data_IF_110968585987
#
_entry.id   IF_110968585987
#
_cell.length_a   1.000
_cell.length_b   1.000
_cell.length_c   1.000
_cell.angle_alpha   90.00
_cell.angle_beta   90.00
_cell.angle_gamma   90.00
#
_symmetry.space_group_name_H-M   'P 1'
#
loop_
_entity.id
_entity.type
_entity.pdbx_description
1 polymer ?
#
# COMPACT_ATOMS: atom_id res chain seq x y z
N UNK A 1 40.82 -69.14 46.28
CA UNK A 1 39.06 -69.18 46.19
C UNK A 1 38.27 -68.08 45.91
N UNK A 2 37.25 -67.46 45.03
CA UNK A 2 37.46 -66.25 44.15
C UNK A 2 36.64 -65.13 45.50
N UNK A 3 37.31 -63.91 44.89
CA UNK A 3 37.43 -62.58 45.50
C UNK A 3 36.06 -61.80 44.44
N UNK A 4 35.14 -61.23 44.71
CA UNK A 4 34.03 -60.37 43.79
C UNK A 4 34.42 -59.23 44.56
N UNK A 5 34.76 -58.77 42.45
CA UNK A 5 34.67 -57.01 42.82
C UNK A 5 33.34 -56.60 41.51
N UNK A 6 32.65 -56.04 42.22
CA UNK A 6 31.66 -55.66 41.28
C UNK A 6 32.12 -53.98 40.71
N UNK A 7 32.43 -54.39 38.85
CA UNK A 7 32.27 -53.12 38.57
C UNK A 7 31.39 -52.31 38.16
N UNK A 8 30.99 -51.45 38.89
CA UNK A 8 29.39 -49.95 38.42
C UNK A 8 30.13 -49.96 36.98
N UNK A 9 28.88 -49.90 36.23
CA UNK A 9 28.85 -49.27 34.80
C UNK A 9 28.92 -47.74 35.07
N UNK A 10 30.28 -46.89 34.29
CA UNK A 10 29.76 -45.57 33.67
C UNK A 10 28.69 -45.26 33.23
N UNK A 11 28.16 -44.23 34.19
CA UNK A 11 26.99 -43.48 33.31
C UNK A 11 27.36 -42.29 32.32
N UNK A 12 27.85 -43.02 31.33
CA UNK A 12 28.17 -42.40 30.20
C UNK A 12 27.01 -41.33 29.38
N UNK A 13 26.90 -39.86 29.33
CA UNK A 13 26.42 -39.25 28.50
C UNK A 13 24.69 -39.38 27.98
N UNK A 14 24.17 -38.30 29.28
CA UNK A 14 23.20 -38.22 28.58
C UNK A 14 22.99 -37.05 27.18
N UNK A 15 23.37 -37.69 26.04
CA UNK A 15 23.09 -36.70 24.63
C UNK A 15 22.31 -35.79 25.07
N UNK A 16 22.53 -34.50 24.99
CA UNK A 16 20.97 -33.67 24.73
C UNK A 16 20.88 -34.02 23.23
N UNK A 17 20.27 -34.95 22.59
CA UNK A 17 19.76 -34.32 21.33
C UNK A 17 18.97 -32.62 21.41
N UNK A 18 19.53 -32.12 20.98
CA UNK A 18 19.10 -30.72 20.02
C UNK A 18 18.01 -31.07 19.48
N UNK A 19 16.76 -30.65 19.76
CA UNK A 19 15.58 -30.88 19.12
C UNK A 19 16.04 -29.84 18.42
N UNK A 20 16.50 -29.68 17.08
CA UNK A 20 16.54 -28.66 15.84
C UNK A 20 15.05 -28.16 15.81
N UNK A 21 14.64 -26.19 16.03
CA UNK A 21 13.20 -26.41 16.07
C UNK A 21 13.00 -25.93 14.71
N UNK A 22 11.77 -26.71 13.78
CA UNK A 22 11.31 -26.73 12.58
C UNK A 22 10.51 -25.04 12.09
N UNK A 23 10.72 -25.31 11.03
CA UNK A 23 10.62 -23.67 10.22
C UNK A 23 8.88 -23.39 10.64
N UNK A 24 7.92 -24.42 10.97
CA UNK A 24 6.41 -24.77 11.64
C UNK A 24 6.10 -24.33 12.40
N UNK A 25 7.17 -24.73 13.70
CA UNK A 25 7.01 -24.22 15.07
C UNK A 25 7.26 -22.24 15.23
N UNK A 26 8.42 -21.89 14.01
CA UNK A 26 8.71 -20.53 14.34
C UNK A 26 7.53 -19.63 13.51
N UNK A 27 6.74 -20.57 12.21
CA UNK A 27 5.50 -20.18 11.65
C UNK A 27 4.31 -20.08 12.50
N UNK A 28 4.16 -20.84 13.63
CA UNK A 28 3.01 -21.32 14.58
C UNK A 28 3.55 -19.79 15.27
N UNK A 29 3.91 -19.57 15.75
CA UNK A 29 4.56 -18.68 16.69
C UNK A 29 3.96 -17.09 16.18
N UNK A 30 5.01 -16.97 15.00
CA UNK A 30 4.61 -15.88 13.94
C UNK A 30 3.57 -15.28 13.49
N UNK A 31 2.37 -16.74 13.35
CA UNK A 31 1.18 -16.27 13.61
C UNK A 31 -0.19 -16.70 14.64
N UNK A 32 0.38 -17.39 15.69
CA UNK A 32 -0.67 -17.83 16.53
C UNK A 32 0.01 -17.66 17.71
N UNK A 33 1.29 -17.35 18.10
CA UNK A 33 2.18 -16.97 19.32
C UNK A 33 1.58 -16.64 19.99
N UNK A 34 1.85 -16.11 21.76
CA UNK A 34 0.98 -15.97 22.45
C UNK A 34 0.73 -13.90 22.10
N UNK A 35 0.24 -13.41 22.67
CA UNK A 35 -0.06 -12.52 22.78
C UNK A 35 0.42 -11.17 23.85
N UNK A 36 1.80 -11.50 24.23
CA UNK A 36 2.38 -10.64 25.25
C UNK A 36 2.46 -9.43 24.53
N UNK A 37 2.14 -8.12 25.84
CA UNK A 37 2.32 -7.00 25.47
C UNK A 37 3.76 -7.06 25.03
N UNK A 38 4.19 -5.96 24.19
CA UNK A 38 5.53 -5.18 23.85
C UNK A 38 5.41 -4.12 23.88
N UNK A 39 6.17 -3.46 24.55
CA UNK A 39 6.79 -1.77 23.94
C UNK A 39 8.34 -1.52 23.70
N UNK A 40 8.31 -0.57 22.70
CA UNK A 40 9.90 -0.15 22.82
C UNK A 40 10.17 0.42 21.07
N UNK A 41 11.13 0.60 21.24
CA UNK A 41 11.54 1.91 20.01
C UNK A 41 12.43 0.63 18.85
N UNK A 42 11.46 1.28 17.39
CA UNK A 42 11.79 0.33 16.62
C UNK A 42 13.44 1.40 15.85
N UNK A 43 13.90 1.00 15.35
CA UNK A 43 15.10 2.00 15.07
C UNK A 43 15.59 0.65 13.42
N UNK A 44 15.81 1.70 12.43
CA UNK A 44 15.91 1.44 10.98
C UNK A 44 17.64 1.53 10.87
N UNK A 45 18.09 0.59 10.26
CA UNK A 45 19.55 -0.21 9.85
C UNK A 45 19.54 0.31 8.71
N UNK A 46 20.49 0.63 7.75
CA UNK A 46 20.69 1.52 6.94
C UNK A 46 21.82 1.67 6.57
N UNK A 47 22.90 1.78 5.58
CA UNK A 47 23.53 2.23 4.98
C UNK A 47 24.25 3.82 4.76
N UNK A 48 25.24 4.82 5.38
CA UNK A 48 24.66 6.05 5.25
C UNK A 48 24.49 6.44 3.61
N UNK A 49 23.66 7.38 3.92
CA UNK A 49 23.93 8.31 2.61
C UNK A 49 22.15 7.62 1.97
N UNK A 50 21.55 6.52 2.34
CA UNK A 50 20.38 6.36 1.66
C UNK A 50 19.21 6.74 2.14
N UNK A 51 18.47 7.63 0.95
CA UNK A 51 17.75 8.44 0.54
C UNK A 51 16.04 6.55 0.13
N UNK A 52 15.08 6.94 1.33
CA UNK A 52 13.91 5.78 0.38
C UNK A 52 13.12 6.46 -0.60
N UNK A 53 13.22 6.01 -1.97
CA UNK A 53 12.36 6.37 -2.61
C UNK A 53 10.97 5.59 -2.26
N UNK A 54 9.41 6.11 -1.85
CA UNK A 54 8.54 5.23 -1.64
C UNK A 54 7.97 5.78 -2.91
N UNK A 55 7.35 4.41 -3.47
CA UNK A 55 6.01 4.34 -4.54
C UNK A 55 5.01 4.19 -4.15
N UNK A 56 4.07 5.27 -4.23
CA UNK A 56 2.60 4.52 -4.18
C UNK A 56 1.88 4.09 -4.79
N UNK A 57 1.28 3.36 -5.24
CA UNK A 57 0.38 2.37 -5.39
C UNK A 57 -1.46 3.15 -5.42
N UNK A 58 -1.90 3.34 -6.57
CA UNK A 58 -3.61 4.02 -6.39
C UNK A 58 -4.37 2.67 -6.66
N UNK A 59 -4.96 2.55 -5.46
CA UNK A 59 -5.94 0.93 -4.95
C UNK A 59 -6.92 1.64 -5.84
N UNK A 60 -8.06 0.83 -6.14
CA UNK A 60 -9.41 1.14 -6.48
C UNK A 60 -9.99 0.95 -5.24
N UNK A 61 -10.80 1.38 -4.38
CA UNK A 61 -11.66 1.63 -3.51
C UNK A 61 -11.95 2.83 -2.71
N UNK A 62 -12.42 2.86 -1.44
CA UNK A 62 -12.21 4.15 -0.23
C UNK A 62 -10.53 3.45 0.14
N UNK A 63 -9.95 5.12 0.20
CA UNK A 63 -8.64 5.04 0.10
C UNK A 63 -8.30 4.05 1.57
N UNK A 64 -7.14 3.53 1.68
CA UNK A 64 -6.57 2.42 2.73
C UNK A 64 -6.04 3.70 3.27
N UNK A 65 -5.81 3.53 4.71
CA UNK A 65 -5.18 4.06 5.89
C UNK A 65 -3.84 3.97 5.66
N UNK A 66 -2.73 4.29 4.80
CA UNK A 66 -1.78 4.89 4.49
C UNK A 66 -1.10 5.10 5.88
N UNK A 67 -0.31 4.46 6.80
CA UNK A 67 0.67 4.67 7.72
C UNK A 67 2.17 4.96 7.76
N UNK A 68 2.62 5.89 7.65
CA UNK A 68 4.25 5.78 7.69
C UNK A 68 4.89 5.95 9.03
N UNK A 69 5.35 5.02 9.28
CA UNK A 69 6.23 5.73 10.56
C UNK A 69 8.00 6.16 10.06
N UNK A 70 8.34 7.10 10.64
CA UNK A 70 9.44 6.72 10.33
C UNK A 70 10.40 6.53 11.35
N UNK A 71 11.90 6.34 11.16
CA UNK A 71 12.92 5.85 11.98
C UNK A 71 13.13 6.63 13.18
N UNK A 72 13.11 5.54 14.55
CA UNK A 72 12.84 5.96 16.16
C UNK A 72 11.78 5.95 16.98
N UNK A 73 10.44 5.68 15.99
CA UNK A 73 9.09 5.21 16.55
C UNK A 73 9.02 4.22 17.78
N UNK A 74 8.12 4.81 18.35
CA UNK A 74 8.07 4.21 19.72
C UNK A 74 6.73 3.26 19.66
N UNK A 75 6.93 2.25 19.98
CA UNK A 75 5.75 1.47 20.29
C UNK A 75 5.23 0.53 20.80
N UNK A 76 3.65 0.54 21.45
CA UNK A 76 3.44 -0.36 22.34
C UNK A 76 2.19 -1.29 21.35
N UNK A 77 2.12 -2.57 21.70
CA UNK A 77 1.92 -3.28 21.41
C UNK A 77 1.02 -4.67 21.80
N UNK A 78 -0.36 -5.18 22.28
CA UNK A 78 -0.96 -5.84 22.61
C UNK A 78 -1.88 -6.73 22.05
N UNK A 79 -1.71 -8.11 21.58
CA UNK A 79 -3.01 -8.37 20.18
C UNK A 79 -2.83 -7.43 19.32
N UNK A 80 -4.05 -7.50 18.49
CA UNK A 80 -4.23 -6.39 17.75
C UNK A 80 -4.24 -4.88 18.12
N UNK A 81 -4.29 -4.35 19.26
CA UNK A 81 -3.56 -2.99 20.01
C UNK A 81 -2.54 -2.80 19.28
N UNK A 82 -2.45 -1.51 18.80
CA UNK A 82 -1.01 -0.55 18.64
C UNK A 82 -1.42 0.94 18.75
N UNK A 83 -0.29 1.11 19.23
CA UNK A 83 -0.09 2.82 19.70
C UNK A 83 1.59 3.01 19.33
N UNK A 84 1.30 3.81 18.32
CA UNK A 84 2.57 4.70 17.56
C UNK A 84 3.31 5.88 17.43
N UNK A 85 4.44 6.10 18.28
CA UNK A 85 4.44 7.86 18.80
C UNK A 85 5.75 7.81 17.68
N UNK A 86 5.85 9.22 17.79
CA UNK A 86 7.33 9.27 17.29
C UNK A 86 8.43 9.78 18.35
N UNK A 87 9.48 10.25 17.26
CA UNK A 87 11.04 10.41 18.68
C UNK A 87 10.25 11.43 19.28
N UNK A 88 9.17 12.69 19.22
CA UNK A 88 8.84 13.50 19.94
C UNK A 88 7.87 13.05 20.83
N UNK A 89 7.11 12.05 21.60
CA UNK A 89 5.90 12.12 21.54
C UNK A 89 4.45 12.60 21.05
N UNK A 90 4.52 12.60 19.67
CA UNK A 90 3.94 12.98 18.43
C UNK A 90 2.97 11.22 18.26
N UNK A 91 1.45 11.90 18.56
CA UNK A 91 1.27 10.21 17.67
C UNK A 91 1.36 10.17 16.86
N UNK A 92 1.31 9.13 15.81
CA UNK A 92 1.41 8.67 14.88
C UNK A 92 -0.06 8.19 14.77
N UNK A 93 0.17 6.90 14.97
CA UNK A 93 -1.36 6.35 15.07
C UNK A 93 -1.32 5.43 16.11
N UNK A 94 -3.01 4.91 16.48
CA UNK A 94 -3.63 4.12 17.58
C UNK A 94 -4.70 3.29 16.79
N UNK A 95 -4.71 1.90 17.34
CA UNK A 95 -5.66 1.10 17.33
C UNK A 95 -6.20 0.66 18.82
N UNK A 96 -7.45 0.67 19.10
CA UNK A 96 -7.66 -0.21 19.60
C UNK A 96 -8.39 -2.02 19.75
N UNK A 97 -7.81 -2.17 18.51
CA UNK A 97 -8.09 -3.66 17.28
C UNK A 97 -9.58 -3.46 16.62
N UNK A 98 -10.75 -2.15 17.10
CA UNK A 98 -11.95 -2.22 16.58
C UNK A 98 -12.05 -1.19 15.43
N UNK A 99 -11.04 0.12 16.46
CA UNK A 99 -11.03 1.17 15.65
C UNK A 99 -9.46 1.79 15.07
N UNK A 100 -9.38 2.56 13.80
CA UNK A 100 -8.30 3.04 13.86
C UNK A 100 -8.31 4.50 13.52
N UNK A 101 -6.92 5.15 14.31
CA UNK A 101 -6.79 6.37 14.85
C UNK A 101 -5.50 6.75 14.00
N UNK A 102 -5.44 8.07 12.33
CA UNK A 102 -3.96 8.01 12.09
C UNK A 102 -4.04 9.92 12.35
N UNK A 103 -3.04 9.86 13.24
CA UNK A 103 -2.62 11.57 13.61
C UNK A 103 -1.62 12.28 12.30
N UNK A 104 -1.22 11.38 11.45
CA UNK A 104 0.09 11.54 10.41
C UNK A 104 -0.57 13.17 9.86
N UNK A 105 -1.51 13.53 9.57
CA UNK A 105 -2.02 14.98 8.75
C UNK A 105 -2.49 15.24 10.02
N UNK A 106 -2.73 15.26 11.16
CA UNK A 106 -3.72 16.14 12.15
C UNK A 106 -3.33 15.91 13.55
N UNK A 107 -2.25 16.03 14.76
CA UNK A 107 -2.01 15.41 15.68
C UNK A 107 -3.28 15.33 16.74
N UNK A 108 -4.31 16.45 16.69
CA UNK A 108 -5.26 16.52 17.80
C UNK A 108 -6.57 16.38 17.20
N UNK A 109 -6.80 15.90 15.66
CA UNK A 109 -7.81 15.50 14.89
C UNK A 109 -7.94 14.86 13.85
N UNK A 110 -7.51 13.24 14.74
CA UNK A 110 -7.30 12.14 13.13
C UNK A 110 -8.00 11.90 12.40
N UNK A 111 -7.58 11.01 11.47
CA UNK A 111 -8.89 10.56 10.37
C UNK A 111 -8.72 8.88 11.23
N UNK A 112 -10.23 8.36 11.20
CA UNK A 112 -10.65 7.31 11.56
C UNK A 112 -11.30 6.33 10.66
N UNK A 113 -10.76 5.09 10.76
CA UNK A 113 -11.33 4.06 10.10
C UNK A 113 -11.42 2.07 10.61
N UNK A 114 -11.61 1.19 10.09
CA UNK A 114 -11.34 -0.09 10.44
C UNK A 114 -10.16 -0.52 10.10
N UNK A 115 -9.54 -0.91 11.62
CA UNK A 115 -8.34 -1.72 11.32
C UNK A 115 -7.77 -2.43 10.20
N UNK A 116 -8.77 -3.33 9.31
CA UNK A 116 -8.53 -4.28 8.43
C UNK A 116 -8.39 -3.58 6.70
N UNK A 117 -8.35 -1.94 7.00
CA UNK A 117 -8.00 -0.95 6.12
C UNK A 117 -6.51 -0.42 6.14
N UNK A 118 -5.66 -0.56 7.23
CA UNK A 118 -4.46 -0.08 7.83
C UNK A 118 -3.52 -0.69 6.84
N UNK A 119 -3.03 0.20 6.13
CA UNK A 119 -1.40 -0.06 5.36
C UNK A 119 -0.29 0.44 5.97
N UNK A 120 0.82 -0.21 6.76
CA UNK A 120 1.93 -0.04 7.31
C UNK A 120 2.76 0.56 6.39
N UNK A 121 3.33 0.69 6.11
CA UNK A 121 4.38 1.63 4.57
C UNK A 121 5.94 1.78 5.77
N UNK A 122 6.73 1.81 4.36
CA UNK A 122 8.65 1.53 4.98
C UNK A 122 8.91 0.11 5.81
N UNK A 123 10.35 0.80 6.42
CA UNK A 123 11.07 0.00 6.85
C UNK A 123 10.55 -1.11 8.09
N UNK A 124 9.56 0.04 8.73
CA UNK A 124 9.41 -0.32 9.74
C UNK A 124 7.89 -1.70 10.41
N UNK A 125 7.24 -1.80 8.91
CA UNK A 125 5.39 -2.23 8.82
C UNK A 125 5.90 -3.98 9.28
N UNK A 126 7.22 -4.51 9.28
CA UNK A 126 6.55 -6.04 9.50
C UNK A 126 7.08 -5.94 11.11
N UNK A 127 7.29 -4.98 11.88
CA UNK A 127 7.87 -5.19 13.31
C UNK A 127 6.56 -4.04 13.99
N UNK A 128 5.32 -3.23 13.54
CA UNK A 128 4.56 -3.03 13.71
C UNK A 128 3.00 -3.78 14.00
N UNK A 129 3.35 -4.34 12.78
CA UNK A 129 2.20 -5.75 12.81
C UNK A 129 2.36 -7.06 12.79
N UNK A 130 1.82 -8.01 13.50
CA UNK A 130 1.90 -9.58 12.92
C UNK A 130 1.21 -9.92 11.59
N UNK A 131 2.35 -10.73 10.64
CA UNK A 131 1.55 -10.97 9.68
C UNK A 131 0.44 -12.58 9.75
N UNK A 132 -0.61 -12.39 9.12
CA UNK A 132 -1.52 -13.72 9.13
C UNK A 132 -0.88 -14.74 8.42
N UNK A 133 -1.41 -15.57 8.73
CA UNK A 133 -1.59 -17.30 8.19
C UNK A 133 -1.10 -17.15 6.44
N UNK A 134 -2.21 -15.86 5.95
CA UNK A 134 -2.45 -15.93 4.51
C UNK A 134 -1.32 -14.95 4.30
N UNK A 135 -0.35 -14.39 4.66
CA UNK A 135 0.85 -13.47 3.96
C UNK A 135 1.80 -14.42 4.30
N UNK A 136 2.33 -15.43 4.88
CA UNK A 136 2.94 -16.68 4.64
C UNK A 136 2.70 -17.84 3.52
N UNK A 137 1.53 -17.43 2.68
CA UNK A 137 1.57 -18.45 1.94
C UNK A 137 1.82 -17.98 0.59
N UNK A 138 1.96 -16.29 0.36
CA UNK A 138 2.73 -15.70 -0.78
C UNK A 138 3.81 -15.94 -0.89
N UNK A 139 4.91 -15.00 -1.74
CA UNK A 139 6.58 -15.15 -2.54
C UNK A 139 7.05 -14.15 -1.89
N UNK A 140 6.41 -12.90 -0.82
CA UNK A 140 7.33 -12.42 -0.22
C UNK A 140 7.85 -12.65 0.81
N UNK A 141 9.42 -13.34 0.96
CA UNK A 141 9.84 -13.40 2.06
C UNK A 141 9.27 -14.83 3.09
N UNK A 142 8.56 -15.81 2.35
CA UNK A 142 8.17 -16.81 3.18
C UNK A 142 8.77 -18.13 3.30
N UNK A 143 9.51 -18.06 2.67
CA UNK A 143 10.52 -19.97 2.24
C UNK A 143 12.03 -19.69 2.88
N UNK A 144 12.06 -20.64 3.99
CA UNK A 144 13.40 -20.52 4.73
C UNK A 144 14.66 -21.15 3.61
N UNK A 145 15.72 -20.48 3.08
CA UNK A 145 16.69 -20.99 2.94
C UNK A 145 18.11 -21.82 3.75
N UNK A 146 17.69 -21.90 4.98
CA UNK A 146 18.55 -22.29 5.84
C UNK A 146 18.01 -23.45 7.12
N UNK A 147 18.40 -23.97 7.71
CA UNK A 147 17.93 -24.32 9.06
C UNK A 147 17.46 -23.20 10.01
N UNK A 148 16.28 -23.35 10.97
CA UNK A 148 16.04 -22.50 12.28
C UNK A 148 17.75 -22.58 13.09
N UNK A 149 17.97 -21.32 13.43
CA UNK A 149 19.08 -21.24 14.61
C UNK A 149 18.88 -20.34 15.62
N UNK A 150 19.13 -21.09 17.39
CA UNK A 150 19.08 -20.36 18.08
C UNK A 150 19.60 -19.37 18.70
N UNK A 151 19.42 -17.91 19.01
CA UNK A 151 20.67 -17.10 18.75
C UNK A 151 19.99 -15.75 20.04
N UNK A 152 20.74 -15.48 20.91
CA UNK A 152 20.23 -14.23 21.43
C UNK A 152 20.33 -12.97 20.77
N UNK A 153 19.03 -12.17 20.75
CA UNK A 153 18.63 -10.47 19.60
C UNK A 153 17.83 -9.91 21.01
N UNK A 154 18.42 -8.73 20.68
CA UNK A 154 18.13 -7.73 22.03
C UNK A 154 17.71 -8.02 23.05
N UNK A 155 18.91 -9.19 23.55
CA UNK A 155 19.01 -9.28 25.35
C UNK A 155 17.34 -10.70 25.38
N UNK A 156 17.61 -11.00 24.60
CA UNK A 156 16.36 -12.32 24.45
C UNK A 156 16.50 -13.24 23.19
N UNK A 157 16.34 -14.41 24.12
CA UNK A 157 16.58 -16.04 23.36
C UNK A 157 15.25 -15.57 21.81
N UNK A 158 15.89 -15.83 20.83
CA UNK A 158 15.53 -15.58 19.84
C UNK A 158 15.29 -17.10 18.83
N UNK A 159 14.46 -17.25 17.97
CA UNK A 159 15.17 -18.01 16.48
C UNK A 159 15.69 -16.96 15.75
N UNK A 160 16.53 -17.60 14.73
CA UNK A 160 16.58 -16.33 13.75
C UNK A 160 16.27 -17.58 12.46
N UNK A 161 16.24 -16.38 11.16
CA UNK A 161 16.12 -17.96 10.25
C UNK A 161 16.27 -17.15 8.79
N UNK A 162 16.97 -17.46 7.93
CA UNK A 162 16.88 -16.84 6.27
C UNK A 162 16.27 -16.76 5.45
N UNK A 163 15.03 -16.26 5.16
CA UNK A 163 13.96 -16.26 4.15
C UNK A 163 14.40 -15.96 2.88
N UNK A 164 13.97 -16.62 1.64
CA UNK A 164 14.52 -16.68 0.11
C UNK A 164 13.35 -15.37 -0.70
N UNK A 165 14.47 -14.24 -1.15
CA UNK A 165 13.45 -13.03 -1.93
C UNK A 165 12.62 -13.60 -3.31
N UNK A 166 11.87 -12.55 -3.22
CA UNK A 166 10.80 -12.90 -4.26
C UNK A 166 11.79 -12.52 -5.46
N UNK A 167 10.51 -13.05 -6.74
CA UNK A 167 11.82 -12.71 -7.69
C UNK A 167 11.79 -11.27 -8.25
N UNK A 168 11.61 -10.37 -7.44
CA UNK A 168 11.88 -8.65 -8.06
C UNK A 168 12.74 -8.27 -6.63
N UNK A 169 13.01 -9.08 -5.98
CA UNK A 169 13.92 -9.20 -5.22
C UNK A 169 15.43 -9.65 -5.21
N UNK A 170 16.59 -8.85 -4.82
CA UNK A 170 17.86 -9.54 -5.40
C UNK A 170 18.45 -10.05 -3.73
N UNK A 171 18.61 -10.17 -2.34
CA UNK A 171 18.76 -10.32 -1.25
C UNK A 171 17.66 -10.89 -0.61
N UNK A 172 18.07 -12.41 0.28
CA UNK A 172 17.63 -13.17 1.02
C UNK A 172 17.22 -12.10 2.73
N UNK A 173 16.27 -12.01 3.61
CA UNK A 173 16.04 -11.68 4.84
C UNK A 173 16.52 -11.87 5.84
N UNK A 174 16.89 -12.03 6.94
CA UNK A 174 17.08 -12.45 8.39
C UNK A 174 15.75 -11.60 9.12
N UNK A 175 15.52 -12.98 9.75
CA UNK A 175 14.29 -11.83 10.92
C UNK A 175 15.13 -12.69 12.47
N UNK A 176 14.97 -12.24 13.35
CA UNK A 176 14.73 -12.69 14.50
C UNK A 176 13.48 -12.71 15.20
N UNK A 177 13.05 -13.67 15.95
CA UNK A 177 11.71 -14.16 16.47
C UNK A 177 11.65 -14.47 17.93
N UNK A 178 11.34 -13.64 18.79
CA UNK A 178 11.31 -14.05 20.30
C UNK A 178 10.55 -15.39 20.39
N UNK A 179 11.70 -16.30 21.34
CA UNK A 179 10.95 -17.72 21.42
C UNK A 179 9.71 -17.82 22.79
N UNK A 180 9.44 -16.51 23.68
CA UNK A 180 8.54 -16.42 24.21
C UNK A 180 7.32 -15.69 23.92
N UNK A 181 7.67 -14.62 23.28
CA UNK A 181 6.10 -13.91 22.32
C UNK A 181 5.52 -14.60 21.29
N UNK A 182 6.55 -15.00 20.46
CA UNK A 182 6.46 -14.97 19.08
C UNK A 182 6.29 -14.55 18.21
N UNK A 183 6.79 -12.87 18.65
CA UNK A 183 7.05 -11.60 18.00
C UNK A 183 8.21 -11.17 17.24
N UNK A 184 8.32 -11.27 15.65
CA UNK A 184 9.47 -10.42 14.87
C UNK A 184 10.09 -9.06 16.04
N UNK A 185 11.38 -9.51 16.16
CA UNK A 185 12.12 -8.31 16.76
C UNK A 185 13.04 -7.87 16.30
N UNK A 186 13.21 -8.00 14.91
CA UNK A 186 14.09 -7.80 13.73
C UNK A 186 13.65 -8.33 12.64
N UNK A 187 14.04 -7.53 11.55
CA UNK A 187 15.18 -8.35 10.17
C UNK A 187 15.99 -7.43 9.82
N UNK A 188 16.59 -7.85 8.96
CA UNK A 188 17.79 -7.71 8.13
C UNK A 188 18.24 -8.17 6.92
N UNK A 189 18.29 -7.48 5.89
CA UNK A 189 18.53 -7.67 4.62
C UNK A 189 20.28 -7.55 4.61
N UNK A 190 21.09 -8.47 5.23
CA UNK A 190 22.70 -8.32 5.10
C UNK A 190 23.50 -7.92 4.36
N UNK A 191 23.15 -8.26 3.07
CA UNK A 191 23.28 -7.75 1.56
C UNK A 191 23.93 -6.12 1.12
N UNK A 192 21.73 -6.08 1.77
CA UNK A 192 21.86 -4.50 1.48
C UNK A 192 22.00 -3.08 2.47
N UNK A 193 22.85 -4.08 3.51
CA UNK A 193 23.08 -3.15 4.79
C UNK A 193 21.63 -2.66 5.80
N UNK A 194 20.22 -3.19 5.29
CA UNK A 194 18.61 -2.22 5.34
C UNK A 194 18.56 -3.12 6.16
N UNK A 195 17.39 -2.90 7.41
CA UNK A 195 16.60 -3.45 8.35
C UNK A 195 15.62 -2.52 9.02
N UNK A 196 15.17 -2.92 10.00
CA UNK A 196 14.80 -2.51 11.48
C UNK A 196 14.83 -3.64 12.40
N UNK A 197 15.37 -2.86 13.84
CA UNK A 197 14.81 -3.46 15.21
C UNK A 197 14.69 -3.15 16.17
N UNK A 198 13.55 -3.66 17.38
CA UNK A 198 13.87 -2.99 18.54
C UNK A 198 15.01 -2.70 19.27
N UNK A 199 15.42 -1.57 20.22
CA UNK A 199 15.93 -1.50 20.71
C UNK A 199 16.37 -1.16 22.28
N UNK A 200 14.99 -1.28 22.44
CA UNK A 200 14.89 -0.84 24.12
C UNK A 200 13.44 -2.09 24.34
N UNK A 201 13.53 -3.44 23.77
CA UNK A 201 12.24 -4.08 23.98
C UNK A 201 12.15 -4.33 25.20
N UNK A 202 11.08 -4.07 25.88
CA UNK A 202 10.43 -4.93 26.95
C UNK A 202 8.85 -5.82 26.68
N UNK A 203 8.78 -6.37 27.23
CA UNK A 203 7.93 -8.08 27.08
C UNK A 203 7.32 -8.24 28.36
N UNK A 204 5.61 -7.94 28.54
CA UNK A 204 4.69 -8.75 29.44
C UNK A 204 4.40 -7.71 30.04
N UNK A 205 4.92 -6.55 29.79
CA UNK A 205 4.33 -5.47 30.63
C UNK A 205 2.66 -5.29 30.93
N UNK A 206 1.99 -5.19 32.20
CA UNK A 206 0.70 -4.53 31.67
C UNK A 206 0.49 -3.76 31.23
N UNK A 207 -0.22 -3.14 30.27
CA UNK A 207 -0.63 -1.89 29.81
C UNK A 207 -2.05 -1.66 30.03
N UNK A 208 -2.12 -0.28 30.12
CA UNK A 208 -3.48 0.52 30.65
C UNK A 208 -4.83 0.16 29.49
N UNK A 209 -5.57 -0.02 29.12
CA UNK A 209 -6.78 0.04 27.95
C UNK A 209 -6.69 1.26 27.12
N UNK A 210 -6.91 2.26 28.61
CA UNK A 210 -6.99 3.49 27.71
C UNK A 210 -5.84 4.14 26.65
N UNK A 211 -4.71 3.34 26.98
CA UNK A 211 -3.28 3.72 25.89
C UNK A 211 -3.55 3.96 24.51
N UNK A 212 -4.46 2.33 24.18
CA UNK A 212 -4.88 1.82 22.91
C UNK A 212 -6.18 3.06 22.32
N UNK A 213 -7.02 3.36 22.85
CA UNK A 213 -8.00 4.44 22.70
C UNK A 213 -7.74 5.81 22.36
N UNK A 214 -8.48 6.56 21.62
CA UNK A 214 -8.82 8.07 21.50
C UNK A 214 -10.48 8.04 21.47
N UNK A 215 -10.48 9.27 22.61
CA UNK A 215 -12.10 9.91 22.67
C UNK A 215 -12.08 11.57 22.20
N UNK A 216 -10.66 12.24 21.53
CA UNK A 216 -10.76 13.29 21.29
C UNK A 216 -11.17 13.07 19.83
N UNK A 217 -12.04 14.51 19.38
CA UNK A 217 -12.30 14.45 17.85
C UNK A 217 -11.71 13.96 16.90
N UNK A 218 -12.40 13.23 15.86
CA UNK A 218 -12.12 12.51 14.65
C UNK A 218 -12.65 13.28 13.29
N UNK A 219 -12.22 12.99 12.07
CA UNK A 219 -12.35 13.47 11.18
C UNK A 219 -13.10 11.76 10.37
N UNK A 220 -14.15 12.51 10.49
CA UNK A 220 -15.25 10.98 9.21
C UNK A 220 -14.78 10.78 7.72
N UNK A 221 -14.82 9.93 7.58
CA UNK A 221 -14.01 9.73 5.66
C UNK A 221 -14.58 10.90 4.91
N UNK A 222 -15.83 11.46 5.02
CA UNK A 222 -16.60 12.53 4.31
C UNK A 222 -15.89 13.73 4.29
N UNK A 223 -15.30 14.54 5.96
CA UNK A 223 -15.10 15.47 5.90
C UNK A 223 -13.18 15.09 5.96
N UNK A 224 -12.38 14.30 5.68
CA UNK A 224 -11.51 14.21 5.19
C UNK A 224 -11.17 14.20 3.91
N UNK A 225 -12.11 13.53 3.57
CA UNK A 225 -12.03 13.46 1.54
C UNK A 225 -11.87 14.81 1.29
N UNK A 226 -13.36 15.62 1.82
CA UNK A 226 -13.46 17.06 1.38
C UNK A 226 -12.79 17.54 1.46
N UNK A 227 -11.39 17.59 2.97
CA UNK A 227 -10.36 18.34 3.41
C UNK A 227 -9.19 18.17 2.56
N UNK A 228 -8.99 16.86 2.07
CA UNK A 228 -7.83 16.60 0.59
C UNK A 228 -8.39 17.57 -0.87
N UNK A 229 -9.25 17.49 -0.84
CA UNK A 229 -10.49 18.07 -2.13
C UNK A 229 -9.52 19.68 -1.59
N UNK A 230 -10.28 20.29 -1.08
CA UNK A 230 -9.60 21.52 -1.05
C UNK A 230 -8.62 22.31 -0.40
N UNK A 231 -7.77 21.21 -0.01
CA UNK A 231 -6.09 21.62 0.11
C UNK A 231 -5.41 21.50 -1.60
N UNK A 232 -6.16 20.50 -2.16
CA UNK A 232 -5.42 20.16 -3.48
C UNK A 232 -6.08 21.44 -4.35
N UNK A 233 -6.99 21.67 -4.40
CA UNK A 233 -8.02 22.56 -5.04
C UNK A 233 -7.12 23.95 -4.32
N UNK A 234 -6.65 24.23 -3.50
CA UNK A 234 -6.04 25.67 -2.62
C UNK A 234 -4.62 25.93 -3.63
N UNK A 235 -3.98 24.18 -3.21
CA UNK A 235 -2.67 24.51 -4.05
C UNK A 235 -2.56 24.58 -5.31
N UNK A 236 -3.84 24.18 -5.77
CA UNK A 236 -3.77 24.42 -7.60
C UNK A 236 -4.14 26.07 -7.76
N UNK A 237 -4.98 26.20 -7.15
CA UNK A 237 -5.37 27.72 -7.41
C UNK A 237 -4.02 29.01 -7.12
N UNK A 238 -3.10 28.43 -6.23
CA UNK A 238 -1.86 28.90 -5.74
C UNK A 238 -1.22 28.86 -6.67
N UNK A 239 -0.34 27.67 -7.22
CA UNK A 239 0.19 27.56 -8.48
C UNK A 239 -0.47 28.27 -9.95
N UNK A 240 -1.73 28.24 -10.33
CA UNK A 240 -2.26 28.42 -11.03
C UNK A 240 -1.74 30.22 -11.11
N UNK A 241 -1.75 30.85 -9.63
CA UNK A 241 -2.28 32.64 -9.82
C UNK A 241 -0.51 32.95 -9.66
N UNK A 242 0.61 31.97 -8.99
CA UNK A 242 1.82 32.18 -9.18
C UNK A 242 2.47 32.04 -10.99
N UNK A 243 1.96 30.93 -11.83
CA UNK A 243 2.25 30.85 -12.80
C UNK A 243 1.70 32.20 -13.78
N UNK A 244 0.34 32.41 -13.66
CA UNK A 244 -0.05 33.54 -14.07
C UNK A 244 1.16 34.98 -13.90
N UNK A 245 0.93 34.98 -12.44
CA UNK A 245 2.00 35.90 -12.28
C UNK A 245 3.54 35.98 -12.19
N UNK A 246 4.20 35.27 -12.34
CA UNK A 246 5.69 35.12 -12.59
C UNK A 246 6.02 35.02 -14.35
N UNK A 247 5.34 34.06 -14.94
CA UNK A 247 5.54 33.29 -16.20
C UNK A 247 4.69 34.34 -17.09
N UNK A 248 3.41 34.32 -17.31
CA UNK A 248 2.58 34.54 -18.24
C UNK A 248 0.98 34.52 -17.47
N UNK A 249 -0.02 35.83 -17.67
CA UNK A 249 -1.14 35.77 -17.35
C UNK A 249 -2.39 35.09 -18.57
N UNK A 250 -0.91 34.97 -19.99
CA UNK A 250 -1.95 34.37 -20.83
C UNK A 250 -1.71 33.17 -20.86
N UNK A 251 -2.72 32.68 -21.00
CA UNK A 251 -3.19 30.68 -21.36
C UNK A 251 -2.24 30.43 -22.42
N UNK A 252 -1.86 29.10 -21.95
CA UNK A 252 -0.61 28.57 -23.12
C UNK A 252 -1.47 27.60 -23.83
N UNK A 253 -2.03 27.44 -24.59
CA UNK A 253 -2.25 26.22 -25.49
C UNK A 253 -1.20 26.21 -26.81
N UNK A 254 -1.21 24.59 -27.19
CA UNK A 254 -0.75 24.03 -28.17
C UNK A 254 -1.30 22.73 -28.16
N UNK A 255 -0.92 22.58 -29.69
CA UNK A 255 -1.75 20.88 -30.42
C UNK A 255 -0.68 20.29 -30.50
N UNK A 256 -0.88 19.26 -30.22
CA UNK A 256 0.19 18.08 -29.76
C UNK A 256 -1.11 16.60 -30.66
N UNK A 257 -0.21 16.41 -31.46
CA UNK A 257 -1.04 14.51 -31.69
C UNK A 257 -0.76 14.12 -30.32
N UNK A 258 -2.23 13.43 -30.65
CA UNK A 258 -2.83 12.20 -29.80
C UNK A 258 -2.99 10.96 -30.63
N UNK A 259 -2.52 10.03 -30.31
CA UNK A 259 -2.75 8.52 -30.13
C UNK A 259 -3.91 8.02 -29.63
N UNK A 260 -4.68 7.40 -30.55
CA UNK A 260 -5.92 6.63 -30.01
C UNK A 260 -5.97 5.52 -29.91
N UNK A 261 -4.76 4.77 -30.22
CA UNK A 261 -4.39 3.23 -30.16
C UNK A 261 -4.54 2.71 -28.59
N UNK A 262 -5.97 2.12 -28.15
CA UNK A 262 -5.80 1.03 -26.74
C UNK A 262 -4.72 0.38 -26.81
N UNK A 263 -4.32 0.45 -25.47
CA UNK A 263 -3.55 -0.76 -24.77
C UNK A 263 -4.41 -1.60 -23.75
N UNK A 264 -5.45 -1.26 -23.83
CA UNK A 264 -6.44 -1.23 -22.51
C UNK A 264 -7.93 -1.61 -23.33
N UNK A 265 -8.88 -2.86 -22.77
CA UNK A 265 -10.16 -3.03 -23.17
C UNK A 265 -10.92 -3.61 -21.81
N UNK A 266 -11.19 -2.82 -20.72
CA UNK A 266 -12.01 -3.78 -19.79
C UNK A 266 -13.30 -4.21 -20.08
N UNK A 267 -14.04 -4.12 -21.90
CA UNK A 267 -14.94 -4.43 -22.10
C UNK A 267 -15.32 -4.88 -23.34
N UNK A 268 -15.38 -5.97 -23.95
CA UNK A 268 -15.08 -5.92 -25.33
C UNK A 268 -16.71 -7.47 -25.31
N UNK A 269 -17.47 -6.90 -26.36
CA UNK A 269 -18.24 -8.03 -27.00
C UNK A 269 -18.01 -8.65 -28.29
N UNK A 270 -17.50 -9.72 -28.47
CA UNK A 270 -17.15 -10.28 -29.72
C UNK A 270 -18.21 -10.39 -30.82
N UNK A 271 -19.56 -10.66 -30.62
CA UNK A 271 -20.55 -10.89 -30.92
C UNK A 271 -21.04 -9.55 -31.97
N UNK A 272 -21.11 -8.48 -30.96
CA UNK A 272 -21.43 -6.96 -31.60
C UNK A 272 -21.04 -6.18 -31.65
N UNK A 273 -19.02 -6.89 -31.67
CA UNK A 273 -17.93 -5.81 -31.62
C UNK A 273 -18.32 -4.47 -31.00
N UNK A 274 -19.47 -4.26 -30.10
CA UNK A 274 -18.94 -3.20 -29.07
C UNK A 274 -17.68 -3.61 -27.73
N UNK A 275 -17.40 -2.33 -27.91
CA UNK A 275 -16.01 -1.97 -26.67
C UNK A 275 -15.88 -0.57 -26.09
N UNK A 276 -15.38 -0.88 -24.87
CA UNK A 276 -14.92 -0.06 -24.15
C UNK A 276 -13.61 0.22 -23.86
N UNK A 277 -12.70 0.94 -24.70
CA UNK A 277 -11.21 1.08 -24.47
C UNK A 277 -10.33 2.11 -24.46
N UNK A 278 -9.06 2.10 -23.82
CA UNK A 278 -8.25 3.32 -23.29
C UNK A 278 -6.68 2.89 -23.10
N UNK A 279 -6.23 4.20 -23.72
CA UNK A 279 -4.73 4.45 -22.88
C UNK A 279 -3.97 5.23 -22.40
N UNK A 280 -2.90 5.58 -21.90
CA UNK A 280 -3.10 6.77 -21.32
C UNK A 280 -3.44 8.05 -21.05
N UNK A 281 -3.47 8.54 -22.49
CA UNK A 281 -4.46 9.26 -22.61
C UNK A 281 -6.17 9.81 -23.02
N UNK A 282 -6.27 8.96 -23.78
CA UNK A 282 -7.42 8.82 -24.41
C UNK A 282 -8.33 7.37 -24.59
N UNK A 283 -10.02 7.82 -24.62
CA UNK A 283 -10.84 7.09 -24.29
C UNK A 283 -11.60 7.10 -25.61
N UNK A 284 -12.23 5.77 -26.12
CA UNK A 284 -12.78 5.26 -26.68
C UNK A 284 -13.64 4.55 -26.75
N UNK A 285 -14.77 4.36 -27.52
CA UNK A 285 -15.72 3.32 -27.06
C UNK A 285 -16.69 2.77 -28.26
N UNK A 286 -17.39 2.10 -28.83
CA UNK A 286 -18.20 1.88 -29.77
C UNK A 286 -19.41 0.64 -29.25
N UNK A 287 -20.69 1.35 -29.91
CA UNK A 287 -21.37 -0.34 -29.87
C UNK A 287 -22.45 -0.35 -31.10
N UNK A 288 -23.31 -0.82 -31.46
CA UNK A 288 -24.59 -0.92 -32.57
C UNK A 288 -25.14 0.51 -32.39
N UNK A 289 -25.47 1.05 -33.38
CA UNK A 289 -26.18 2.08 -33.70
C UNK A 289 -27.52 1.46 -32.63
N UNK A 290 -28.25 3.01 -31.98
CA UNK A 290 -29.41 2.99 -31.75
C UNK A 290 -30.38 3.67 -31.35
N UNK A 291 -32.10 3.92 -31.63
CA UNK A 291 -32.33 4.97 -31.36
C UNK A 291 -32.48 5.85 -30.17
N UNK A 292 -32.15 4.98 -28.84
CA UNK A 292 -31.37 5.27 -27.63
C UNK A 292 -30.31 6.29 -27.80
N UNK A 293 -30.86 7.38 -26.89
CA UNK A 293 -29.12 7.95 -27.17
C UNK A 293 -27.89 7.62 -25.94
N UNK A 294 -26.75 8.22 -26.09
CA UNK A 294 -26.03 7.24 -25.95
C UNK A 294 -25.45 8.21 -25.40
N UNK A 295 -24.51 8.29 -23.95
CA UNK A 295 -23.13 8.88 -23.01
C UNK A 295 -22.82 8.29 -22.42
N UNK A 296 -21.15 8.11 -22.87
CA UNK A 296 -20.75 6.95 -21.92
C UNK A 296 -20.83 7.86 -19.92
N UNK A 297 -20.56 7.60 -18.95
CA UNK A 297 -19.88 8.60 -18.08
C UNK A 297 -18.24 8.27 -17.93
N UNK A 298 -17.78 9.27 -18.46
CA UNK A 298 -16.96 9.12 -18.53
C UNK A 298 -16.24 10.11 -17.14
N UNK A 299 -17.15 10.79 -17.74
CA UNK A 299 -16.64 12.08 -16.36
C UNK A 299 -15.57 13.45 -17.30
N UNK A 300 -14.63 12.83 -18.07
CA UNK A 300 -14.09 13.99 -18.44
C UNK A 300 -15.02 14.56 -19.69
N UNK A 301 -14.13 15.68 -20.59
CA UNK A 301 -14.99 16.29 -21.62
C UNK A 301 -14.88 14.83 -22.89
N UNK A 302 -15.52 14.86 -23.41
CA UNK A 302 -15.61 13.85 -24.74
C UNK A 302 -16.95 14.30 -25.94
N UNK A 303 -16.71 13.22 -26.97
CA UNK A 303 -17.75 13.72 -28.16
C UNK A 303 -18.19 12.28 -28.27
N UNK A 304 -19.61 12.41 -28.92
CA UNK A 304 -20.04 11.39 -29.06
C UNK A 304 -21.04 11.81 -30.44
N UNK A 305 -20.88 10.43 -31.25
CA UNK A 305 -21.24 10.86 -32.78
C UNK A 305 -21.37 9.36 -33.46
N UNK A 306 -22.50 9.19 -34.42
CA UNK A 306 -22.93 8.30 -34.85
C UNK A 306 -22.67 7.53 -36.18
N UNK A 307 -22.35 6.49 -36.78
CA UNK A 307 -22.13 6.40 -38.41
C UNK A 307 -23.35 5.29 -38.47
N UNK A 308 -23.83 4.85 -40.00
CA UNK A 308 -24.67 3.81 -40.48
C UNK A 308 -25.20 3.10 -39.58
N UNK A 309 -23.89 2.16 -38.76
CA UNK A 309 -23.96 1.05 -37.73
C UNK A 309 -23.59 1.01 -36.63
N UNK A 310 -23.14 2.14 -35.98
CA UNK A 310 -22.18 2.46 -34.86
C UNK A 310 -22.82 3.60 -34.30
N UNK A 311 -22.86 3.47 -33.00
CA UNK A 311 -22.76 4.48 -32.25
C UNK A 311 -21.03 4.66 -32.04
N UNK A 312 -20.35 6.33 -31.56
CA UNK A 312 -19.11 6.34 -30.88
C UNK A 312 -19.03 7.15 -30.42
N UNK A 313 -18.18 7.01 -29.21
CA UNK A 313 -17.39 7.92 -28.39
C UNK A 313 -15.59 8.03 -28.12
N UNK A 314 -15.30 9.40 -28.16
CA UNK A 314 -14.10 9.51 -28.01
C UNK A 314 -13.61 10.85 -26.54
N UNK A 315 -12.80 10.41 -26.09
CA UNK A 315 -12.18 11.60 -25.04
C UNK A 315 -11.07 11.63 -24.85
N UNK A 316 -10.43 12.67 -24.11
CA UNK A 316 -9.13 13.33 -23.63
C UNK A 316 -8.94 12.45 -21.91
N UNK A 317 -8.25 11.99 -21.31
CA UNK A 317 -8.45 11.84 -19.51
C UNK A 317 -7.73 13.34 -19.18
N UNK A 318 -6.29 13.91 -20.11
CA UNK A 318 -6.08 15.23 -19.42
C UNK A 318 -6.02 16.41 -20.18
N UNK A 319 -6.37 15.80 -21.79
CA UNK A 319 -6.31 16.92 -22.50
C UNK A 319 -7.49 17.08 -23.16
N UNK A 320 -8.01 18.54 -23.75
CA UNK A 320 -8.77 18.86 -24.52
C UNK A 320 -8.98 18.91 -25.85
N UNK A 321 -10.33 17.64 -26.44
CA UNK A 321 -10.29 17.40 -27.59
C UNK A 321 -11.00 18.96 -28.59
N UNK A 322 -10.66 19.39 -29.68
CA UNK A 322 -11.15 20.10 -30.24
C UNK A 322 -11.77 19.97 -31.63
N UNK A 323 -13.16 20.43 -32.16
CA UNK A 323 -13.43 19.78 -33.14
C UNK A 323 -13.13 19.44 -34.25
N UNK A 324 -11.86 19.86 -34.90
CA UNK A 324 -11.03 19.42 -35.94
C UNK A 324 -10.21 18.24 -35.32
N UNK A 325 -9.78 17.87 -34.29
CA UNK A 325 -9.24 16.96 -33.65
C UNK A 325 -10.07 15.68 -33.71
N UNK A 326 -11.49 16.00 -33.29
CA UNK A 326 -12.30 14.87 -33.28
C UNK A 326 -12.53 14.27 -35.11
N UNK A 327 -12.81 15.53 -36.07
CA UNK A 327 -12.85 15.28 -37.39
C UNK A 327 -11.75 14.41 -37.69
N UNK A 328 -10.32 14.64 -37.47
CA UNK A 328 -9.55 13.68 -37.89
C UNK A 328 -9.41 12.62 -37.14
N UNK A 329 -9.57 12.26 -36.34
CA UNK A 329 -10.25 10.68 -35.64
C UNK A 329 -11.28 10.29 -36.47
N UNK A 330 -12.67 10.43 -36.95
CA UNK A 330 -13.31 10.27 -37.74
C UNK A 330 -12.91 10.23 -38.82
N UNK A 331 -12.32 10.41 -39.44
CA UNK A 331 -11.21 10.13 -40.80
C UNK A 331 -10.64 8.86 -40.87
N UNK A 332 -9.76 8.81 -39.98
CA UNK A 332 -9.29 7.72 -39.67
C UNK A 332 -10.09 6.83 -39.09
N UNK A 333 -11.31 6.91 -38.30
CA UNK A 333 -11.75 5.50 -37.98
C UNK A 333 -12.59 5.07 -39.26
N UNK A 334 -13.46 5.73 -39.87
CA UNK A 334 -14.10 5.40 -41.06
C UNK A 334 -13.94 6.66 -42.12
N UNK A 335 -12.63 6.61 -43.44
CA UNK A 335 -12.72 7.31 -43.75
C UNK A 335 -14.15 7.58 -45.14
N UNK A 336 -14.63 6.46 -45.06
CA UNK A 336 -15.59 6.80 -46.24
C UNK A 336 -17.48 7.22 -45.60
N UNK A 337 -17.48 6.47 -44.67
CA UNK A 337 -18.71 6.87 -43.39
C UNK A 337 -19.51 8.09 -43.58
N UNK A 338 -20.34 8.97 -43.39
CA UNK A 338 -21.19 9.56 -42.90
C UNK A 338 -20.99 9.82 -41.43
N UNK A 339 -21.11 10.48 -41.17
CA UNK A 339 -20.97 11.15 -39.77
C UNK A 339 -21.95 11.86 -39.15
N UNK A 340 -23.01 11.10 -38.38
CA UNK A 340 -24.52 12.33 -38.02
C UNK A 340 -23.90 12.13 -36.50
N UNK A 341 -25.19 13.09 -35.73
CA UNK A 341 -25.58 12.68 -34.60
C UNK A 341 -24.32 13.27 -33.31
N UNK A 342 -23.53 14.03 -33.90
CA UNK A 342 -22.55 14.50 -33.11
C UNK A 342 -22.99 15.31 -32.14
N UNK A 343 -22.07 15.31 -30.64
CA UNK A 343 -22.54 15.86 -29.90
C UNK A 343 -21.28 16.06 -28.56
N UNK A 344 -20.82 17.42 -28.08
CA UNK A 344 -19.81 17.63 -27.34
C UNK A 344 -20.37 17.57 -26.16
N UNK A 345 -20.20 16.60 -25.22
CA UNK A 345 -20.08 16.06 -23.50
C UNK A 345 -19.33 16.99 -22.57
N UNK A 346 -19.92 17.99 -21.92
CA UNK A 346 -19.05 18.60 -20.89
C UNK A 346 -19.13 17.84 -19.75
N UNK A 347 -18.02 17.92 -18.68
CA UNK A 347 -17.66 17.67 -17.67
C UNK A 347 -18.85 17.88 -16.61
N UNK A 348 -19.28 17.22 -15.89
CA UNK A 348 -20.21 17.81 -15.01
C UNK A 348 -20.11 18.81 -13.65
N UNK A 349 -20.04 20.04 -13.91
CA UNK A 349 -19.63 21.06 -12.72
C UNK A 349 -18.51 22.08 -13.72
N UNK A 350 -18.32 21.77 -15.06
CA UNK A 350 -17.56 23.01 -15.79
C UNK A 350 -18.57 23.63 -16.62
N UNK A 351 -19.18 24.93 -15.37
CA UNK A 351 -20.23 26.30 -16.46
C UNK A 351 -19.42 26.65 -17.59
N UNK A 352 -20.17 27.01 -18.43
CA UNK A 352 -19.34 27.75 -19.78
C UNK A 352 -18.78 28.50 -19.41
N UNK A 353 -17.56 28.63 -19.78
CA UNK A 353 -16.86 30.52 -19.95
C UNK A 353 -17.15 30.71 -20.99
N UNK A 354 -17.76 31.75 -21.35
CA UNK A 354 -18.14 32.11 -22.43
C UNK A 354 -16.62 33.34 -23.26
#
# INVERSE_FOLDING_TARGET
MVGLAEGGPDRGNLAYAHRMTAWIEVLKALTTGPELPIRGTIREVRPDGYTEGFAGGASSGPSPMLVVTGDGCRVWRHGNRLRVERVDGRLTFVTDGIQAWDFTADSERPRTGPPDRVHYLGSNQFLLQRRSAADWSGDDFTTPTGPVEETEFADRECWTVELAPPPHKPYPLRIWVDTASGQMLGYRSEHAGQGAQFVDLVVGEDFDDGLFGWDGPVYTPEEYQRRLKDQHLTVQREHAAWFSEAVTASPIGTRVPVDFTPDSFPFRDPETGAFDAFNHDTLLSRRPRSEDGWTPNWGPLHYVWSTPDWDWAAGGINLDLDDEAIRLLQRSLHPEEPVDRQRKIDPPGRGRTK
#
